data_IF_491443024743
#
_entry.id   IF_491443024743
#
_cell.length_a   1.000
_cell.length_b   1.000
_cell.length_c   1.000
_cell.angle_alpha   90.00
_cell.angle_beta   90.00
_cell.angle_gamma   90.00
#
_symmetry.space_group_name_H-M   'P 1'
#
loop_
_entity.id
_entity.type
_entity.pdbx_description
1 polymer ?
#
# COMPACT_ATOMS: atom_id res chain seq x y z
N UNK A 1 10.95 -3.57 4.39
CA UNK A 1 10.25 -4.85 4.92
C UNK A 1 8.73 -4.33 5.05
N UNK A 2 7.99 -5.14 5.06
CA UNK A 2 6.60 -5.68 5.33
C UNK A 2 5.49 -6.01 5.91
N UNK A 3 4.08 -5.70 6.97
CA UNK A 3 4.12 -6.44 7.48
C UNK A 3 2.39 -6.75 7.23
N UNK A 4 2.29 -8.18 6.92
CA UNK A 4 0.87 -8.97 6.11
C UNK A 4 0.32 -10.14 7.08
N UNK A 5 0.02 -9.60 8.05
CA UNK A 5 -1.03 -10.24 9.29
C UNK A 5 0.10 -10.45 10.14
N UNK A 6 -0.12 -11.89 10.31
CA UNK A 6 0.99 -12.87 10.71
C UNK A 6 2.19 -12.97 10.05
N UNK A 7 2.54 -12.27 9.24
CA UNK A 7 4.08 -12.57 8.22
C UNK A 7 4.04 -11.50 8.50
N UNK A 8 5.82 -11.39 7.86
CA UNK A 8 6.93 -10.37 8.13
C UNK A 8 7.47 -10.35 6.27
N UNK A 9 7.42 -10.13 5.64
CA UNK A 9 7.44 -10.05 4.60
C UNK A 9 9.17 -9.00 4.15
N UNK A 10 9.99 -9.73 3.59
CA UNK A 10 11.22 -8.82 3.26
C UNK A 10 11.57 -9.09 2.23
N UNK A 11 11.71 -8.09 1.47
CA UNK A 11 12.62 -7.94 0.15
C UNK A 11 13.97 -7.40 0.46
N UNK A 12 14.55 -8.25 0.43
CA UNK A 12 16.67 -7.74 0.08
C UNK A 12 16.97 -6.71 -1.22
N UNK A 13 17.98 -6.21 -0.85
CA UNK A 13 18.07 -5.01 -2.11
C UNK A 13 19.80 -6.04 -2.69
N UNK A 14 19.60 -7.09 -3.47
CA UNK A 14 20.24 -7.87 -3.85
C UNK A 14 19.25 -8.44 -5.42
N UNK A 15 20.38 -8.81 -6.23
CA UNK A 15 18.80 -9.74 -7.38
C UNK A 15 18.19 -11.10 -7.58
N UNK A 16 18.94 -12.24 -6.90
CA UNK A 16 19.08 -13.22 -6.92
C UNK A 16 18.29 -13.63 -5.39
N UNK A 17 17.25 -14.40 -5.19
CA UNK A 17 16.87 -15.08 -3.48
C UNK A 17 16.40 -13.90 -2.80
N UNK A 18 15.73 -12.89 -3.19
CA UNK A 18 15.80 -11.38 -3.18
C UNK A 18 14.23 -11.18 -2.13
N UNK A 19 13.44 -12.70 -1.93
CA UNK A 19 12.43 -12.46 -1.17
C UNK A 19 12.08 -13.60 -0.05
N UNK A 20 11.98 -12.93 0.74
CA UNK A 20 11.88 -14.19 2.18
C UNK A 20 10.64 -13.70 2.86
N UNK A 21 9.88 -14.60 3.77
CA UNK A 21 8.89 -14.09 5.03
C UNK A 21 9.53 -15.14 6.00
N UNK A 22 8.91 -14.40 7.36
CA UNK A 22 8.78 -14.95 8.13
C UNK A 22 7.25 -15.16 8.84
N UNK A 23 6.72 -16.21 9.22
CA UNK A 23 5.68 -16.54 9.61
C UNK A 23 5.84 -16.79 11.20
N UNK A 24 5.14 -16.12 11.57
CA UNK A 24 4.91 -16.06 13.31
C UNK A 24 3.77 -17.01 13.89
N UNK A 25 3.64 -18.22 14.38
CA UNK A 25 2.56 -19.20 15.22
C UNK A 25 2.54 -19.06 16.20
N UNK A 26 1.70 -18.84 17.38
CA UNK A 26 1.66 -19.10 18.47
C UNK A 26 1.16 -21.10 18.31
N UNK A 27 1.35 -21.61 19.52
CA UNK A 27 1.24 -23.29 19.53
C UNK A 27 1.07 -23.45 21.05
N UNK A 28 0.29 -23.91 21.20
CA UNK A 28 -0.03 -24.48 22.63
C UNK A 28 0.96 -25.81 23.08
N UNK A 29 1.43 -25.15 24.58
CA UNK A 29 2.19 -26.53 24.98
C UNK A 29 1.59 -28.46 24.93
N UNK A 30 1.89 -29.32 24.17
CA UNK A 30 1.75 -30.05 24.22
C UNK A 30 1.91 -31.19 25.78
N UNK A 31 2.10 -30.48 26.39
CA UNK A 31 3.01 -31.39 27.79
C UNK A 31 2.50 -30.51 28.78
N UNK A 32 2.06 -29.21 28.84
CA UNK A 32 1.87 -28.31 29.85
C UNK A 32 1.18 -27.03 29.04
N UNK A 33 0.17 -26.84 30.41
CA UNK A 33 -0.25 -24.93 30.36
C UNK A 33 0.21 -24.11 29.63
N UNK A 34 -0.20 -23.27 28.93
CA UNK A 34 0.90 -22.33 27.60
C UNK A 34 0.80 -22.41 26.58
N UNK A 35 1.28 -21.07 26.17
CA UNK A 35 1.82 -20.88 24.87
C UNK A 35 3.21 -20.87 24.10
N UNK A 36 3.76 -20.95 23.27
CA UNK A 36 4.94 -20.59 22.71
C UNK A 36 5.00 -20.04 21.09
N UNK A 37 5.62 -19.50 20.74
CA UNK A 37 5.82 -18.88 19.86
C UNK A 37 6.54 -19.84 18.88
N UNK A 38 6.52 -19.91 17.76
CA UNK A 38 7.00 -20.46 16.37
C UNK A 38 7.08 -19.48 15.37
N UNK A 39 8.49 -19.64 14.69
CA UNK A 39 8.73 -18.44 13.67
C UNK A 39 9.48 -19.30 12.99
N UNK A 40 8.78 -19.92 11.58
CA UNK A 40 9.11 -20.11 10.52
C UNK A 40 9.81 -19.06 9.35
N UNK A 41 11.20 -19.37 8.98
CA UNK A 41 11.58 -18.63 7.74
C UNK A 41 11.18 -19.52 6.81
N UNK A 42 11.24 -18.80 5.40
CA UNK A 42 10.08 -19.95 4.44
C UNK A 42 10.85 -18.30 3.05
N UNK A 43 11.84 -19.16 1.95
CA UNK A 43 12.10 -18.48 0.95
C UNK A 43 11.22 -18.73 -0.13
N UNK A 44 10.76 -17.61 -1.59
CA UNK A 44 10.61 -17.74 -1.88
C UNK A 44 10.16 -18.69 -2.94
N UNK A 45 11.53 -19.78 -3.34
CA UNK A 45 11.60 -20.93 -3.74
C UNK A 45 10.73 -22.29 -3.01
N UNK A 46 10.85 -22.04 -1.96
CA UNK A 46 10.06 -22.84 -0.86
C UNK A 46 8.60 -22.75 -0.81
N UNK A 47 8.01 -21.47 -0.90
CA UNK A 47 7.00 -21.33 -1.08
C UNK A 47 6.14 -21.89 -2.10
N UNK A 48 7.29 -21.76 -3.69
CA UNK A 48 6.75 -22.11 -4.83
C UNK A 48 6.33 -23.66 -4.89
N UNK A 49 7.66 -24.54 -4.30
CA UNK A 49 7.40 -25.61 -4.18
C UNK A 49 6.66 -26.19 -3.14
N UNK A 50 6.60 -25.75 -2.15
CA UNK A 50 5.33 -26.47 -1.23
C UNK A 50 4.32 -25.26 -1.08
N UNK A 51 3.49 -25.47 -1.84
CA UNK A 51 2.20 -24.45 -2.21
C UNK A 51 1.21 -24.59 -0.83
N UNK A 52 1.45 -23.58 0.46
CA UNK A 52 0.70 -23.55 1.46
C UNK A 52 -1.03 -23.38 1.04
N UNK A 53 -1.88 -24.17 1.56
CA UNK A 53 -2.93 -24.70 1.48
C UNK A 53 -3.64 -23.16 2.18
N UNK A 54 -3.33 -22.10 1.98
CA UNK A 54 -3.73 -20.58 2.56
C UNK A 54 -5.10 -21.02 2.56
N UNK A 55 -5.91 -20.81 3.44
CA UNK A 55 -7.51 -20.04 3.20
C UNK A 55 -7.26 -18.73 3.74
N UNK A 56 -8.05 -18.02 2.36
CA UNK A 56 -8.00 -16.76 2.20
C UNK A 56 -8.30 -16.07 4.27
N UNK A 57 -7.77 -15.24 4.64
CA UNK A 57 -8.01 -14.85 5.78
C UNK A 57 -9.86 -14.05 6.16
N UNK A 58 -9.83 -13.98 4.85
CA UNK A 58 -11.74 -13.62 5.08
C UNK A 58 -12.98 -15.14 5.00
N UNK A 59 -12.38 -16.54 4.82
CA UNK A 59 -12.85 -17.41 5.52
C UNK A 59 -13.63 -17.61 6.74
N UNK A 60 -12.90 -16.77 7.49
CA UNK A 60 -14.61 -16.65 8.76
C UNK A 60 -14.78 -15.67 8.73
N UNK A 61 -16.76 -15.62 9.20
CA UNK A 61 -17.06 -14.78 9.05
C UNK A 61 -17.71 -14.37 10.26
N UNK A 62 -16.37 -13.48 11.09
CA UNK A 62 -17.45 -12.82 12.19
C UNK A 62 -18.57 -11.54 11.51
N UNK A 63 -19.61 -11.57 12.53
CA UNK A 63 -20.51 -10.54 12.41
C UNK A 63 -19.79 -9.21 12.44
N UNK A 64 -20.23 -8.12 10.95
CA UNK A 64 -19.09 -7.03 11.01
C UNK A 64 -20.71 -5.88 11.72
N UNK A 65 -19.85 -4.84 12.35
CA UNK A 65 -20.40 -3.61 12.79
C UNK A 65 -20.30 -2.89 11.76
N UNK A 66 -21.17 -2.48 11.18
CA UNK A 66 -21.01 -1.56 9.91
C UNK A 66 -22.27 -0.24 10.20
N UNK A 67 -21.91 0.49 10.17
CA UNK A 67 -22.51 2.01 10.33
C UNK A 67 -23.05 2.44 8.66
N UNK A 68 -24.57 2.85 8.33
CA UNK A 68 -24.72 3.90 7.71
C UNK A 68 -25.21 4.62 7.64
N UNK A 69 -24.90 5.69 6.83
CA UNK A 69 -25.00 7.55 6.94
C UNK A 69 -26.79 7.66 6.89
N UNK A 70 -26.88 8.03 7.87
CA UNK A 70 -28.41 9.06 8.23
C UNK A 70 -29.10 9.81 7.05
N UNK A 71 -28.25 10.04 6.31
CA UNK A 71 -28.26 11.10 5.05
C UNK A 71 -28.33 10.30 3.73
N UNK A 72 -28.12 8.71 3.70
CA UNK A 72 -27.89 8.13 2.60
C UNK A 72 -29.11 7.41 2.42
N UNK A 73 -29.73 8.07 1.47
CA UNK A 73 -31.94 7.69 1.02
C UNK A 73 -31.55 6.15 0.78
N UNK A 74 -30.61 5.76 -0.09
CA UNK A 74 -30.81 4.32 -0.88
C UNK A 74 -29.86 3.31 -0.36
N UNK A 75 -29.39 3.25 1.26
CA UNK A 75 -28.47 2.46 0.85
C UNK A 75 -28.12 0.75 0.51
N UNK A 76 -26.86 0.54 0.55
CA UNK A 76 -26.84 -1.22 0.94
C UNK A 76 -27.27 -1.94 1.65
N UNK A 77 -27.50 -3.07 1.18
CA UNK A 77 -27.64 -3.94 2.27
C UNK A 77 -26.70 -5.11 2.77
N UNK A 78 -26.28 -4.83 3.97
CA UNK A 78 -25.16 -6.15 4.47
C UNK A 78 -26.34 -7.23 5.47
N UNK A 79 -26.74 -8.45 4.62
CA UNK A 79 -26.91 -9.56 5.40
C UNK A 79 -26.17 -10.18 6.35
N UNK A 80 -26.65 -10.54 7.24
CA UNK A 80 -25.71 -10.88 8.71
C UNK A 80 -24.59 -10.28 9.28
N UNK A 81 -25.09 -9.27 9.44
CA UNK A 81 -24.15 -7.50 9.53
C UNK A 81 -25.14 -7.01 11.13
N UNK A 82 -24.55 -6.63 12.06
CA UNK A 82 -24.88 -5.67 12.68
C UNK A 82 -24.93 -4.22 12.39
N UNK A 83 -26.18 -3.39 12.01
CA UNK A 83 -26.31 -2.28 11.05
C UNK A 83 -26.82 -1.23 12.07
N UNK A 84 -26.03 -0.26 11.98
CA UNK A 84 -26.05 1.11 12.98
C UNK A 84 -26.30 2.09 11.98
N UNK A 85 -27.77 3.34 11.90
CA UNK A 85 -27.83 4.21 11.43
C UNK A 85 -27.30 5.11 12.50
N UNK A 86 -26.20 6.29 11.79
CA UNK A 86 -25.72 7.25 12.21
C UNK A 86 -24.98 8.22 11.52
N UNK A 87 -25.32 9.57 11.71
CA UNK A 87 -24.44 10.57 10.93
C UNK A 87 -23.31 10.06 11.07
N UNK A 88 -22.36 10.07 9.41
CA UNK A 88 -20.89 9.69 9.79
C UNK A 88 -20.33 11.21 9.40
N UNK A 89 -18.94 11.49 9.32
CA UNK A 89 -18.70 12.54 9.82
C UNK A 89 -18.22 12.94 8.05
N UNK A 90 -17.89 11.72 7.41
CA UNK A 90 -17.67 11.84 5.98
C UNK A 90 -18.05 10.34 5.29
N UNK A 91 -17.93 10.06 3.85
CA UNK A 91 -18.47 8.68 3.43
C UNK A 91 -19.67 8.38 3.76
N UNK A 92 -20.48 7.15 3.47
CA UNK A 92 -21.69 6.27 3.71
C UNK A 92 -21.68 5.44 3.85
N UNK A 93 -20.39 4.52 4.69
CA UNK A 93 -20.56 3.59 5.29
C UNK A 93 -19.10 3.47 5.86
N UNK A 94 -19.42 2.85 7.38
CA UNK A 94 -18.01 3.00 8.05
C UNK A 94 -17.96 1.03 9.00
N UNK A 95 -16.69 0.61 8.89
CA UNK A 95 -17.08 -0.36 9.47
C UNK A 95 -16.67 0.03 10.60
N UNK A 96 -16.72 -0.66 11.89
CA UNK A 96 -16.52 -0.47 13.35
C UNK A 96 -16.37 -1.74 13.99
N UNK A 97 -14.77 -1.24 15.09
CA UNK A 97 -14.32 -2.38 15.85
C UNK A 97 -14.05 -1.49 17.33
N UNK A 98 -14.50 -2.10 18.13
CA UNK A 98 -13.82 -1.93 19.41
C UNK A 98 -14.35 -0.40 19.27
N UNK A 99 -15.65 0.31 19.14
CA UNK A 99 -15.63 1.83 18.81
C UNK A 99 -15.24 2.42 18.09
N UNK A 100 -14.04 2.72 17.20
CA UNK A 100 -13.17 2.68 15.92
C UNK A 100 -13.65 2.64 14.78
N UNK A 101 -14.16 3.56 14.06
CA UNK A 101 -13.69 3.56 12.66
C UNK A 101 -12.43 2.66 12.33
N UNK A 102 -12.72 1.82 11.62
CA UNK A 102 -11.70 0.82 10.69
C UNK A 102 -11.33 1.34 9.16
N UNK A 103 -12.93 1.39 8.68
CA UNK A 103 -12.79 1.75 7.58
C UNK A 103 -13.90 2.93 6.74
N UNK A 104 -14.06 3.30 5.92
CA UNK A 104 -14.39 4.13 5.46
C UNK A 104 -14.70 4.18 4.17
N UNK A 105 -16.16 4.05 3.44
CA UNK A 105 -16.31 3.88 2.34
C UNK A 105 -17.31 5.09 1.67
N UNK A 106 -17.17 5.79 0.71
CA UNK A 106 -18.01 6.54 -0.40
C UNK A 106 -18.18 5.84 -1.28
N UNK A 107 -19.95 6.28 -1.78
CA UNK A 107 -20.83 5.13 -2.92
C UNK A 107 -20.51 6.50 -3.68
N UNK A 108 -20.39 6.29 -5.03
CA UNK A 108 -20.69 7.45 -6.24
C UNK A 108 -21.03 6.57 -6.94
N UNK A 109 -22.36 7.12 -7.99
CA UNK A 109 -23.00 7.03 -9.14
C UNK A 109 -22.40 7.33 -10.21
N UNK A 110 -23.03 6.79 -11.38
CA UNK A 110 -22.23 7.76 -12.68
C UNK A 110 -22.77 8.77 -12.49
N UNK A 111 -23.49 9.35 -12.60
CA UNK A 111 -24.37 10.59 -12.91
C UNK A 111 -23.51 11.52 -11.25
N UNK A 112 -23.36 11.19 -10.02
CA UNK A 112 -23.23 11.99 -9.36
C UNK A 112 -21.29 12.19 -9.36
N UNK A 113 -20.64 11.24 -9.92
CA UNK A 113 -19.55 11.02 -10.63
C UNK A 113 -19.05 12.17 -11.91
N UNK A 114 -19.89 12.15 -12.73
CA UNK A 114 -19.97 13.49 -13.52
C UNK A 114 -20.27 14.68 -13.33
N UNK A 115 -21.12 14.82 -11.98
CA UNK A 115 -21.09 16.13 -11.32
C UNK A 115 -19.78 16.76 -10.76
N UNK A 116 -19.10 15.93 -10.13
CA UNK A 116 -18.30 15.74 -9.61
C UNK A 116 -17.23 16.22 -9.99
N UNK A 117 -16.68 15.19 -11.33
CA UNK A 117 -16.01 15.77 -12.12
C UNK A 117 -15.72 17.09 -12.81
N UNK A 118 -17.10 17.74 -12.66
CA UNK A 118 -16.87 19.36 -13.50
C UNK A 118 -16.90 20.15 -12.15
N UNK A 119 -16.30 19.57 -10.94
CA UNK A 119 -16.32 20.18 -10.01
C UNK A 119 -15.28 19.88 -8.82
N UNK A 120 -14.08 19.54 -10.21
CA UNK A 120 -12.66 18.47 -9.32
C UNK A 120 -12.00 18.94 -8.03
N UNK A 121 -11.55 20.56 -7.53
CA UNK A 121 -11.43 21.14 -6.89
C UNK A 121 -12.03 20.49 -5.33
N UNK A 122 -13.40 21.04 -5.73
CA UNK A 122 -14.29 20.50 -4.05
C UNK A 122 -14.10 19.28 -4.15
N UNK A 123 -14.31 18.62 -5.44
CA UNK A 123 -13.95 16.95 -5.07
C UNK A 123 -12.84 16.14 -4.51
N UNK A 124 -11.65 17.07 -4.61
CA UNK A 124 -10.39 16.32 -4.38
C UNK A 124 -10.78 16.92 -2.65
N UNK A 125 -11.02 18.30 -2.07
CA UNK A 125 -11.45 18.11 -0.75
C UNK A 125 -12.09 17.26 -0.17
N UNK A 126 -13.31 17.25 -0.63
CA UNK A 126 -13.93 15.88 0.07
C UNK A 126 -13.27 14.47 0.17
N UNK A 127 -12.32 13.82 -0.53
CA UNK A 127 -11.47 12.60 -0.50
C UNK A 127 -10.39 13.03 0.34
N UNK A 128 -10.21 14.31 0.37
CA UNK A 128 -9.17 14.34 1.46
C UNK A 128 -9.70 14.04 2.85
N UNK A 129 -10.91 14.97 3.00
CA UNK A 129 -11.63 14.35 4.35
C UNK A 129 -12.05 12.80 4.07
N UNK A 130 -11.88 12.10 3.40
CA UNK A 130 -12.28 10.80 3.35
C UNK A 130 -11.08 10.13 3.92
N UNK A 131 -9.41 10.46 3.20
CA UNK A 131 -8.38 9.97 3.47
C UNK A 131 -7.98 10.03 4.88
N UNK A 132 -8.41 10.92 5.20
CA UNK A 132 -8.16 11.09 7.09
C UNK A 132 -8.48 9.96 7.96
N UNK A 133 -9.57 9.36 7.71
CA UNK A 133 -9.87 7.41 8.19
C UNK A 133 -8.88 6.44 7.80
N UNK A 134 -9.38 5.23 8.84
CA UNK A 134 -8.10 3.92 8.05
C UNK A 134 -9.46 3.56 6.96
N UNK A 135 -8.21 2.78 5.84
CA UNK A 135 -9.13 2.19 5.08
C UNK A 135 -10.12 2.83 4.26
N UNK A 136 -9.43 3.87 3.31
CA UNK A 136 -10.71 5.12 2.76
C UNK A 136 -10.74 4.26 1.93
N UNK A 137 -12.14 4.01 1.25
CA UNK A 137 -12.28 4.14 -0.28
C UNK A 137 -13.29 4.43 -0.89
N UNK A 138 -13.59 4.84 -2.16
CA UNK A 138 -14.17 5.73 -3.20
C UNK A 138 -14.89 4.09 -3.94
N UNK A 139 -16.04 3.47 -3.87
CA UNK A 139 -16.81 2.64 -4.58
C UNK A 139 -17.85 3.40 -5.73
N UNK A 140 -17.42 3.39 -6.82
CA UNK A 140 -18.22 3.91 -8.14
C UNK A 140 -18.94 2.52 -8.81
N UNK A 141 -20.18 2.87 -8.75
CA UNK A 141 -20.96 1.94 -9.28
C UNK A 141 -21.46 2.16 -10.97
N UNK A 142 -20.33 1.77 -11.60
CA UNK A 142 -20.14 2.35 -12.92
C UNK A 142 -18.68 1.76 -13.72
N UNK A 143 -18.40 1.27 -14.74
CA UNK A 143 -17.32 0.61 -15.93
C UNK A 143 -16.36 1.78 -15.62
N UNK A 144 -14.98 2.03 -16.21
CA UNK A 144 -14.39 2.66 -16.74
C UNK A 144 -14.41 3.14 -17.65
N UNK A 145 -14.72 2.29 -18.57
CA UNK A 145 -15.34 2.18 -19.96
C UNK A 145 -16.59 2.84 -20.27
N UNK A 146 -17.51 3.31 -19.25
CA UNK A 146 -19.14 3.79 -19.45
C UNK A 146 -18.22 5.45 -19.74
N UNK A 147 -17.04 5.94 -18.87
CA UNK A 147 -17.08 7.25 -18.91
C UNK A 147 -16.25 7.64 -20.35
N UNK A 148 -15.79 6.29 -21.48
CA UNK A 148 -15.35 6.70 -23.19
C UNK A 148 -16.50 6.45 -23.85
N UNK A 149 -17.53 5.98 -23.28
CA UNK A 149 -18.88 6.07 -24.38
C UNK A 149 -19.14 7.34 -24.50
N UNK A 150 -19.01 7.73 -25.75
CA UNK A 150 -20.31 9.36 -26.13
C UNK A 150 -21.62 9.23 -25.40
N UNK A 151 -22.39 7.93 -25.94
CA UNK A 151 -23.50 7.87 -25.58
C UNK A 151 -23.96 8.05 -24.04
N UNK A 152 -23.11 7.47 -23.32
CA UNK A 152 -23.61 8.24 -22.03
C UNK A 152 -23.04 9.21 -21.39
N UNK A 153 -21.82 9.61 -21.75
CA UNK A 153 -21.39 10.80 -20.88
C UNK A 153 -22.04 11.91 -21.26
N UNK A 154 -23.06 11.68 -22.52
CA UNK A 154 -23.44 12.98 -23.08
C UNK A 154 -22.44 14.19 -24.19
N UNK A 155 -23.24 14.87 -24.17
CA UNK A 155 -22.70 16.09 -25.25
C UNK A 155 -21.34 17.28 -24.81
N UNK A 156 -21.45 17.56 -23.61
CA UNK A 156 -21.02 18.18 -22.73
C UNK A 156 -19.52 17.83 -22.49
N UNK A 157 -19.21 16.66 -22.52
CA UNK A 157 -18.06 16.54 -21.66
C UNK A 157 -17.24 15.43 -23.05
N UNK A 158 -16.02 15.56 -23.20
CA UNK A 158 -15.48 14.22 -23.76
C UNK A 158 -14.58 13.02 -23.65
N UNK A 159 -14.21 11.82 -23.82
CA UNK A 159 -14.35 10.75 -23.36
C UNK A 159 -12.86 11.28 -22.77
N UNK A 160 -11.82 12.18 -23.52
CA UNK A 160 -10.56 12.15 -23.02
C UNK A 160 -10.01 12.86 -21.76
N UNK A 161 -11.25 13.86 -21.19
CA UNK A 161 -11.76 14.78 -20.47
C UNK A 161 -11.80 14.29 -19.33
N UNK A 162 -12.81 12.96 -19.05
CA UNK A 162 -12.63 11.79 -17.82
C UNK A 162 -11.28 11.03 -18.25
N UNK A 163 -10.38 10.44 -19.05
CA UNK A 163 -9.18 9.91 -19.15
C UNK A 163 -8.65 10.41 -18.03
N UNK A 164 -8.00 11.87 -18.55
CA UNK A 164 -7.28 13.10 -17.76
C UNK A 164 -7.73 12.47 -15.97
N UNK A 165 -9.06 13.56 -16.10
CA UNK A 165 -9.32 13.53 -14.86
C UNK A 165 -9.41 12.21 -13.97
N UNK A 166 -9.66 11.41 -14.35
CA UNK A 166 -9.71 9.46 -13.72
C UNK A 166 -8.01 9.32 -12.98
N UNK A 167 -7.37 9.30 -14.37
CA UNK A 167 -5.72 9.60 -14.31
C UNK A 167 -5.34 10.16 -13.18
N UNK A 168 -5.44 11.57 -13.16
CA UNK A 168 -5.42 12.85 -11.95
C UNK A 168 -5.41 12.25 -10.70
N UNK A 169 -6.97 12.05 -10.50
CA UNK A 169 -8.09 11.09 -8.96
C UNK A 169 -6.43 9.80 -8.59
N UNK A 170 -6.69 9.48 -9.29
CA UNK A 170 -5.45 8.16 -8.60
C UNK A 170 -3.95 8.77 -8.32
N UNK A 171 -3.70 9.54 -9.19
CA UNK A 171 -2.17 10.06 -9.39
C UNK A 171 -2.33 11.25 -7.77
N UNK A 172 -3.11 11.78 -7.43
CA UNK A 172 -3.20 12.64 -6.33
C UNK A 172 -3.51 12.15 -5.25
N UNK A 173 -4.24 10.49 -5.04
CA UNK A 173 -5.00 9.96 -4.38
C UNK A 173 -4.36 8.62 -3.89
N UNK A 174 -2.92 8.12 -4.06
CA UNK A 174 -2.36 7.19 -3.73
C UNK A 174 -3.44 5.99 -2.76
N UNK A 175 -2.99 6.78 -1.53
CA UNK A 175 -3.39 6.05 -0.37
C UNK A 175 -5.10 5.79 -0.25
N UNK A 176 -5.81 6.22 -1.68
CA UNK A 176 -7.58 5.77 -1.32
C UNK A 176 -7.80 5.12 -2.51
N UNK A 177 -8.11 4.04 -2.08
CA UNK A 177 -8.72 2.54 -2.71
C UNK A 177 -9.96 3.24 -3.63
N UNK A 178 -9.96 3.53 -4.63
CA UNK A 178 -11.02 3.73 -6.02
C UNK A 178 -10.94 2.42 -6.74
N UNK A 179 -12.55 2.02 -6.95
CA UNK A 179 -13.08 0.89 -7.29
C UNK A 179 -14.25 1.43 -8.28
N UNK A 180 -13.76 0.86 -9.67
CA UNK A 180 -15.19 0.96 -10.41
C UNK A 180 -15.88 -0.34 -10.36
N UNK A 181 -16.98 -0.63 -9.63
CA UNK A 181 -17.67 -1.58 -9.34
C UNK A 181 -18.72 -2.35 -10.66
N UNK A 182 -18.88 -1.44 -11.20
CA UNK A 182 -19.58 -1.71 -12.21
C UNK A 182 -21.23 -1.43 -12.74
N UNK A 183 -21.47 -1.60 -11.13
CA UNK A 183 -23.01 -1.63 -10.89
C UNK A 183 -23.00 -1.59 -9.39
N UNK A 184 -24.56 -0.91 -8.94
CA UNK A 184 -24.98 -0.91 -7.17
C UNK A 184 -24.67 -2.30 -6.55
N UNK A 185 -25.02 -3.51 -7.21
CA UNK A 185 -25.03 -4.84 -6.77
C UNK A 185 -23.80 -5.48 -6.63
N UNK A 186 -22.78 -4.76 -7.63
CA UNK A 186 -21.35 -5.69 -7.30
C UNK A 186 -20.69 -4.31 -6.41
N UNK A 187 -20.80 -3.15 -6.14
CA UNK A 187 -20.11 -2.53 -5.41
C UNK A 187 -21.01 -2.59 -4.32
N UNK A 188 -21.82 -2.81 -4.09
CA UNK A 188 -22.65 -3.58 -2.61
C UNK A 188 -21.38 -4.66 -2.12
N UNK A 189 -21.85 -5.81 -2.89
CA UNK A 189 -20.73 -7.13 -2.38
C UNK A 189 -18.92 -6.68 -2.38
N UNK A 190 -18.53 -5.59 -3.23
CA UNK A 190 -17.04 -5.43 -3.43
C UNK A 190 -16.96 -4.98 -2.14
N UNK A 191 -17.72 -4.39 -1.69
CA UNK A 191 -18.10 -3.46 -0.14
C UNK A 191 -18.16 -4.26 1.11
N UNK A 192 -18.84 -5.24 1.08
CA UNK A 192 -19.01 -6.46 2.23
C UNK A 192 -17.95 -7.24 2.42
N UNK A 193 -17.14 -7.89 1.28
CA UNK A 193 -15.81 -8.59 0.93
C UNK A 193 -14.68 -7.19 1.59
N UNK A 194 -14.68 -6.25 1.23
CA UNK A 194 -13.48 -5.68 1.76
C UNK A 194 -13.67 -4.74 3.01
N UNK A 195 -14.89 -4.40 3.91
CA UNK A 195 -14.81 -4.62 5.14
C UNK A 195 -14.84 -6.52 5.74
N UNK A 196 -15.03 -7.11 4.78
CA UNK A 196 -14.55 -8.59 5.61
C UNK A 196 -13.27 -8.72 5.70
N UNK A 197 -12.20 -8.45 4.96
CA UNK A 197 -11.22 -8.70 4.53
C UNK A 197 -10.25 -7.83 5.70
N UNK A 198 -10.81 -6.12 5.60
CA UNK A 198 -10.38 -5.48 6.89
C UNK A 198 -10.54 -6.01 8.22
N UNK A 199 -11.74 -6.01 8.62
CA UNK A 199 -11.86 -6.94 9.77
C UNK A 199 -10.94 -8.52 10.53
N UNK A 200 -10.68 -9.12 9.19
CA UNK A 200 -9.45 -10.14 9.64
C UNK A 200 -8.49 -10.13 9.31
N UNK A 201 -7.91 -8.59 8.90
CA UNK A 201 -6.82 -8.22 9.02
C UNK A 201 -6.18 -7.97 9.95
N UNK A 202 -6.96 -7.02 10.49
CA UNK A 202 -7.07 -6.33 12.24
C UNK A 202 -6.91 -7.77 13.34
N UNK A 203 -7.47 -8.49 13.19
CA UNK A 203 -7.35 -10.06 13.96
C UNK A 203 -6.74 -10.16 13.57
N UNK A 204 -5.34 -10.36 12.40
CA UNK A 204 -4.39 -11.51 12.15
C UNK A 204 -3.26 -10.98 13.08
N UNK A 205 -3.23 -10.41 14.13
CA UNK A 205 -1.78 -10.07 14.86
C UNK A 205 -1.01 -11.03 15.24
N UNK A 206 0.72 -10.88 15.81
CA UNK A 206 1.05 -11.92 16.07
C UNK A 206 1.39 -11.22 17.28
N UNK A 207 2.23 -12.12 18.27
CA UNK A 207 2.56 -11.88 19.51
C UNK A 207 2.92 -10.34 19.63
N UNK A 208 2.41 -9.89 21.45
CA UNK A 208 2.66 -8.64 21.40
C UNK A 208 4.42 -8.04 21.78
N UNK A 209 5.23 -8.75 21.83
CA UNK A 209 6.45 -8.09 22.17
C UNK A 209 7.58 -8.40 20.54
N UNK A 210 6.69 -8.87 19.46
CA UNK A 210 7.04 -8.49 18.40
C UNK A 210 6.71 -7.23 17.29
N UNK A 211 5.24 -7.28 18.11
CA UNK A 211 4.46 -6.05 18.03
C UNK A 211 5.51 -4.78 18.34
N UNK A 212 5.70 -5.01 19.34
CA UNK A 212 6.71 -3.84 19.97
C UNK A 212 7.97 -3.54 19.42
N UNK A 213 9.01 -4.40 18.98
CA UNK A 213 9.51 -4.97 18.68
C UNK A 213 9.48 -3.82 16.89
N UNK A 214 8.82 -4.23 16.49
CA UNK A 214 8.18 -3.42 15.11
C UNK A 214 8.10 -2.20 14.90
N UNK A 215 7.37 -1.53 16.18
CA UNK A 215 6.81 -0.38 16.84
C UNK A 215 8.27 0.66 16.75
N UNK A 216 8.94 0.18 17.58
CA UNK A 216 10.71 0.39 17.66
C UNK A 216 11.58 0.75 16.53
N UNK A 217 11.53 -0.15 16.14
CA UNK A 217 11.90 0.22 14.71
C UNK A 217 10.68 0.77 13.92
N UNK A 218 10.81 2.17 13.83
CA UNK A 218 10.07 2.36 13.11
C UNK A 218 10.55 2.46 11.25
N UNK A 219 9.95 2.01 10.48
CA UNK A 219 10.53 1.53 8.96
C UNK A 219 9.72 3.39 8.96
N UNK A 220 11.29 3.75 8.28
CA UNK A 220 11.33 5.55 7.51
C UNK A 220 9.90 5.26 6.53
N UNK A 221 9.19 5.80 6.95
CA UNK A 221 7.98 6.10 6.23
C UNK A 221 8.41 6.92 4.91
N UNK A 222 8.47 6.01 3.37
CA UNK A 222 9.31 6.26 1.92
C UNK A 222 10.46 5.57 2.67
N UNK A 223 10.82 4.11 2.31
CA UNK A 223 11.64 3.83 2.05
C UNK A 223 11.83 4.00 0.53
N UNK A 224 11.86 5.13 -0.11
CA UNK A 224 12.85 5.67 -1.49
C UNK A 224 14.17 4.24 -1.10
N UNK A 225 13.60 3.35 -1.93
CA UNK A 225 15.59 2.62 -1.63
C UNK A 225 16.50 3.57 -1.59
N UNK A 226 16.65 3.48 -0.63
CA UNK A 226 18.15 4.34 -0.09
C UNK A 226 19.20 4.04 -0.78
N UNK A 227 19.24 2.85 -1.46
CA UNK A 227 20.44 2.64 -2.60
C UNK A 227 20.06 2.97 -4.25
N UNK A 228 18.90 3.01 -4.20
CA UNK A 228 18.86 3.87 -5.28
C UNK A 228 18.60 5.48 -5.12
N UNK A 229 18.49 5.92 -3.75
CA UNK A 229 18.41 7.31 -4.39
C UNK A 229 19.97 7.65 -3.93
N UNK A 230 21.06 6.72 -3.24
CA UNK A 230 22.28 6.67 -3.56
C UNK A 230 22.81 6.52 -5.35
N UNK A 231 22.47 5.67 -5.72
CA UNK A 231 22.28 5.58 -7.40
C UNK A 231 22.23 7.03 -7.93
N UNK A 232 20.80 7.83 -7.89
CA UNK A 232 20.54 8.93 -8.35
C UNK A 232 20.92 9.88 -8.32
N UNK A 233 21.34 10.15 -6.74
CA UNK A 233 22.61 11.33 -6.44
C UNK A 233 23.64 11.23 -7.25
N UNK A 234 24.49 10.28 -7.14
CA UNK A 234 25.83 9.74 -8.06
C UNK A 234 25.90 10.25 -9.00
N UNK A 235 24.89 10.01 -9.68
CA UNK A 235 24.64 9.86 -11.77
C UNK A 235 24.40 11.49 -11.69
N UNK A 236 22.85 11.87 -10.80
CA UNK A 236 22.71 13.47 -11.60
C UNK A 236 23.34 14.37 -10.94
N UNK A 237 23.62 14.47 -9.84
CA UNK A 237 23.86 15.42 -8.45
C UNK A 237 25.97 15.42 -8.32
N UNK A 238 26.11 14.46 -8.56
CA UNK A 238 27.26 14.34 -8.08
C UNK A 238 28.89 14.99 -9.38
N UNK A 239 29.56 15.50 -9.40
CA UNK A 239 30.87 16.08 -10.19
C UNK A 239 30.85 15.09 -11.04
N UNK A 240 31.70 15.04 -12.09
CA UNK A 240 31.93 14.21 -13.05
C UNK A 240 33.06 13.24 -12.11
N UNK A 241 33.98 14.03 -11.05
CA UNK A 241 35.09 12.89 -10.44
C UNK A 241 34.51 13.27 -8.92
N UNK A 242 34.48 12.32 -8.06
CA UNK A 242 34.11 12.41 -6.71
C UNK A 242 34.76 11.27 -5.45
N UNK A 243 34.58 11.61 -4.67
CA UNK A 243 35.30 10.76 -3.84
C UNK A 243 34.51 10.03 -2.74
N UNK A 244 34.81 9.12 -2.17
CA UNK A 244 33.63 8.42 -0.81
C UNK A 244 33.61 9.04 0.19
N UNK A 245 34.71 10.21 0.77
CA UNK A 245 34.23 11.35 1.76
C UNK A 245 32.66 11.86 1.04
N UNK A 246 32.71 12.31 -0.15
CA UNK A 246 31.50 13.52 -0.51
C UNK A 246 30.70 12.52 -0.23
N UNK A 247 30.24 11.24 -0.39
CA UNK A 247 29.09 10.60 -0.23
C UNK A 247 28.65 10.23 0.71
N UNK A 248 29.55 9.68 2.17
CA UNK A 248 29.53 9.53 3.15
C UNK A 248 29.12 11.00 3.81
N UNK A 249 29.54 12.50 3.64
CA UNK A 249 29.01 13.18 3.96
C UNK A 249 27.58 13.73 3.61
N UNK A 250 27.05 13.26 2.69
CA UNK A 250 25.48 13.50 1.87
C UNK A 250 24.70 12.20 2.46
N UNK A 251 25.07 11.36 3.23
CA UNK A 251 24.12 10.36 3.49
C UNK A 251 24.93 9.62 4.69
N UNK A 252 25.45 10.64 6.02
CA UNK A 252 25.94 10.47 7.11
C UNK A 252 25.60 9.19 7.96
N UNK A 253 24.19 9.28 8.08
CA UNK A 253 23.33 7.99 8.67
C UNK A 253 23.15 6.21 8.09
N UNK A 254 24.09 6.29 6.70
CA UNK A 254 24.15 5.28 5.32
C UNK A 254 25.54 3.81 5.97
N UNK A 255 25.61 3.10 6.03
CA UNK A 255 26.81 2.46 6.77
C UNK A 255 27.68 2.43 5.31
N UNK A 256 29.22 2.46 5.70
CA UNK A 256 30.13 2.42 4.44
C UNK A 256 30.25 1.09 3.94
N UNK A 257 29.70 0.03 4.34
CA UNK A 257 29.50 -1.12 3.72
C UNK A 257 28.56 -1.10 2.65
N UNK A 258 27.27 -0.23 3.16
CA UNK A 258 26.64 -0.18 1.71
C UNK A 258 26.49 0.50 0.65
N UNK A 259 27.00 1.54 1.06
CA UNK A 259 27.65 2.47 -0.54
C UNK A 259 28.95 2.34 -0.73
N UNK A 260 29.71 1.42 -0.03
CA UNK A 260 30.74 0.87 -0.85
C UNK A 260 30.10 -0.34 -1.63
N UNK A 261 28.96 -0.92 -1.52
CA UNK A 261 28.02 -2.21 -2.07
C UNK A 261 27.36 -1.30 -3.42
N UNK A 262 27.04 0.06 -3.45
CA UNK A 262 26.24 0.96 -4.29
C UNK A 262 27.34 1.00 -5.55
N UNK A 263 28.64 1.40 -5.08
CA UNK A 263 29.74 1.87 -5.57
C UNK A 263 30.50 0.49 -6.63
N UNK A 264 30.18 -0.55 -5.96
CA UNK A 264 30.72 -1.82 -6.96
C UNK A 264 29.65 -2.12 -7.86
N UNK A 265 28.42 -2.32 -7.73
CA UNK A 265 27.72 -2.42 -8.78
C UNK A 265 27.41 -1.24 -9.98
N UNK A 266 27.81 0.03 -9.72
CA UNK A 266 27.35 1.03 -10.65
C UNK A 266 28.63 0.66 -11.12
N UNK A 267 29.89 0.44 -10.68
CA UNK A 267 31.14 -0.04 -11.53
C UNK A 267 31.18 -1.55 -12.49
N UNK A 268 30.08 -2.11 -11.76
CA UNK A 268 30.04 -3.62 -12.50
C UNK A 268 29.48 -3.68 -13.35
N UNK A 269 28.50 -2.11 -13.71
CA UNK A 269 27.30 -2.07 -14.51
C UNK A 269 28.16 -0.84 -15.15
N UNK A 270 29.20 -1.05 -15.55
CA UNK A 270 30.24 0.28 -16.38
C UNK A 270 29.47 1.68 -16.10
N UNK A 271 28.61 1.95 -15.08
CA UNK A 271 28.51 3.72 -14.74
C UNK A 271 29.64 4.37 -14.36
N UNK A 272 30.17 3.78 -13.68
CA UNK A 272 31.47 4.42 -13.11
C UNK A 272 33.01 3.69 -13.11
N UNK A 273 34.10 4.07 -12.69
CA UNK A 273 35.15 3.88 -12.37
C UNK A 273 35.91 4.52 -11.52
N UNK A 274 36.71 3.29 -11.23
CA UNK A 274 37.65 3.40 -9.79
C UNK A 274 39.23 4.30 -10.16
N UNK A 275 39.39 5.80 -10.19
CA UNK A 275 40.01 6.31 -10.33
C UNK A 275 41.41 6.19 -9.38
N UNK A 276 43.06 5.37 -9.56
CA UNK A 276 43.76 5.59 -8.71
C UNK A 276 43.44 4.76 -7.04
N UNK A 277 44.35 3.44 -6.67
CA UNK A 277 44.00 2.48 -5.66
C UNK A 277 44.81 3.22 -4.55
N UNK A 278 44.29 3.62 -3.25
CA UNK A 278 44.71 4.22 -2.22
C UNK A 278 44.44 5.20 -1.63
N UNK A 279 45.21 5.88 -0.90
CA UNK A 279 44.53 7.28 -0.35
C UNK A 279 44.47 8.00 -1.30
N UNK A 280 44.61 8.59 -2.22
CA UNK A 280 44.29 9.46 -3.87
C UNK A 280 43.22 8.70 -4.21
N UNK A 281 42.15 7.68 -3.98
CA UNK A 281 41.68 7.03 -5.06
C UNK A 281 39.80 7.70 -5.10
N UNK A 282 39.73 8.66 -6.11
CA UNK A 282 38.22 8.70 -6.67
C UNK A 282 37.75 7.75 -7.43
N UNK A 283 36.18 8.09 -7.73
CA UNK A 283 35.27 7.80 -8.81
C UNK A 283 35.30 8.97 -9.89
N UNK A 284 34.82 8.39 -10.64
CA UNK A 284 34.72 8.75 -12.07
C UNK A 284 33.48 8.72 -13.11
N UNK A 285 32.40 9.15 -13.20
CA UNK A 285 31.37 8.80 -13.87
C UNK A 285 32.05 8.66 -16.12
N UNK A 286 31.74 7.03 -16.49
CA UNK A 286 31.76 6.80 -17.55
C UNK A 286 30.46 7.79 -18.21
N UNK A 287 30.69 8.82 -19.14
CA UNK A 287 29.59 9.33 -20.10
C UNK A 287 29.14 8.09 -21.42
N UNK A 288 28.26 8.05 -21.41
CA UNK A 288 27.58 7.19 -22.40
C UNK A 288 28.33 7.87 -23.94
N UNK A 289 28.68 7.32 -24.97
CA UNK A 289 28.70 7.98 -26.03
C UNK A 289 27.47 7.78 -26.91
#
# INVERSE_FOLDING_TARGET
MERLGKRLVMVLDREIRKRCDFLFLKKKYKTKPGEYEQIFWRTEQGLKQNKPRVKLTTYHHDTLNIIIDSNEKYPWKFPKSNILRRKLPTGDYALIDNDEIIAIVERKTFENLLKEFSQMAFFHQHLVNLKSFKNPALVIETNYSDFLNIDKIGKYYTPSFFEKTIAELFAYHTNLTIVFAGNRKLANQWTYRYFEAIKSHNEDTPHFKIAEIIDEYKIPEKANDINLEIKKIITNDFPDEFKFSQIKEKFPHVSESKIRKVLKNLRDNKTIILVKKGKKSYWKKLKEE
#
